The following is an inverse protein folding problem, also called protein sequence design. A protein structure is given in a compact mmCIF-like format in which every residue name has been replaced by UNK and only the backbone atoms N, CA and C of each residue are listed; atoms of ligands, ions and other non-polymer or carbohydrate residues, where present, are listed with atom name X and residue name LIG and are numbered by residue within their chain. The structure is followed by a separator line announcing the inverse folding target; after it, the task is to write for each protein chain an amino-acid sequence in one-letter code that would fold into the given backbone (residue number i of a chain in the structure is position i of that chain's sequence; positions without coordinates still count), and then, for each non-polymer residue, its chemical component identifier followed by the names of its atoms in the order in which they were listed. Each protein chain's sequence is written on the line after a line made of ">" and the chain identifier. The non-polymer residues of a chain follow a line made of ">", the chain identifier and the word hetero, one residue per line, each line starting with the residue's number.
data_IF_162119730532
#
_entry.id   IF_162119730532
#
_cell.length_a   1.000
_cell.length_b   1.000
_cell.length_c   1.000
_cell.angle_alpha   90.00
_cell.angle_beta   90.00
_cell.angle_gamma   90.00
#
_symmetry.space_group_name_H-M   'P 1'
#
loop_
_entity.id
_entity.type
_entity.pdbx_description
1 polymer ?
#
# COMPACT_ATOMS: atom_id res chain seq x y z
N UNK A 1 -42.32 -6.17 -2.27
CA UNK A 1 -43.27 -5.45 -1.50
C UNK A 1 -42.47 -3.90 -1.55
N UNK A 2 -43.14 -2.81 -1.73
CA UNK A 2 -42.27 -1.50 -1.66
C UNK A 2 -42.64 -0.99 -0.32
N UNK A 3 -41.68 -0.94 0.41
CA UNK A 3 -41.57 -0.74 1.69
C UNK A 3 -42.06 1.00 1.72
N UNK A 4 -43.06 1.73 1.76
CA UNK A 4 -43.55 2.83 2.36
C UNK A 4 -41.96 3.67 2.70
N UNK A 5 -41.68 4.72 2.11
CA UNK A 5 -41.07 5.72 2.25
C UNK A 5 -41.19 6.60 3.65
N UNK A 6 -40.67 6.17 4.57
CA UNK A 6 -40.33 7.02 6.03
C UNK A 6 -40.45 8.51 5.90
N UNK A 7 -41.21 9.38 6.44
CA UNK A 7 -40.73 10.39 6.67
C UNK A 7 -40.39 10.94 8.06
N UNK A 8 -39.46 11.45 8.43
CA UNK A 8 -38.67 12.24 9.86
C UNK A 8 -38.64 13.02 9.33
N UNK A 9 -39.18 13.96 10.56
CA UNK A 9 -38.82 15.50 11.04
C UNK A 9 -37.80 15.94 11.16
N UNK A 10 -36.86 15.95 11.33
CA UNK A 10 -35.27 16.44 11.26
C UNK A 10 -34.13 15.13 10.93
N UNK A 11 -33.29 15.67 10.76
CA UNK A 11 -32.21 15.05 10.12
C UNK A 11 -31.74 14.16 11.19
N UNK A 12 -31.42 14.45 12.72
CA UNK A 12 -31.44 13.99 13.42
C UNK A 12 -31.80 12.91 13.91
N UNK A 13 -33.27 12.77 13.72
CA UNK A 13 -34.48 11.81 13.94
C UNK A 13 -34.06 10.62 12.83
N UNK A 14 -33.48 11.01 11.29
CA UNK A 14 -33.70 10.13 10.77
C UNK A 14 -32.43 9.71 11.05
N UNK A 15 -30.87 10.19 10.98
CA UNK A 15 -29.74 9.55 11.75
C UNK A 15 -29.97 8.70 12.79
N UNK A 16 -30.56 8.88 13.65
CA UNK A 16 -30.81 7.99 14.86
C UNK A 16 -31.25 6.57 14.92
N UNK A 17 -32.58 7.18 13.74
CA UNK A 17 -33.05 5.73 13.23
C UNK A 17 -31.83 4.46 12.27
N UNK A 18 -31.72 5.45 11.27
CA UNK A 18 -31.36 4.73 10.43
C UNK A 18 -29.92 4.52 10.52
N UNK A 19 -29.06 4.51 11.33
CA UNK A 19 -27.41 4.54 11.78
C UNK A 19 -27.55 3.12 12.45
N UNK A 20 -26.43 2.82 11.63
CA UNK A 20 -25.79 1.43 12.55
C UNK A 20 -24.82 1.65 13.65
N UNK A 21 -25.20 1.48 15.28
CA UNK A 21 -24.67 1.95 15.88
C UNK A 21 -23.39 0.86 16.30
N UNK A 22 -22.64 0.93 16.55
CA UNK A 22 -21.25 0.21 16.96
C UNK A 22 -20.65 0.81 18.18
N UNK A 23 -20.06 0.27 18.82
CA UNK A 23 -18.89 0.20 19.85
C UNK A 23 -17.30 -0.36 19.62
N UNK A 24 -15.67 0.34 19.36
CA UNK A 24 -14.88 -0.32 19.39
C UNK A 24 -14.58 -0.70 20.29
N UNK A 25 -14.80 -0.67 21.88
CA UNK A 25 -14.78 -1.35 22.44
C UNK A 25 -15.61 -2.38 22.84
N UNK A 26 -16.03 -2.94 22.08
CA UNK A 26 -17.11 -3.94 21.94
C UNK A 26 -17.01 -5.11 20.75
N UNK A 27 -16.10 -5.34 20.30
CA UNK A 27 -15.48 -6.56 19.15
C UNK A 27 -17.13 -6.90 18.88
N UNK A 28 -17.85 -8.10 19.66
CA UNK A 28 -19.04 -8.32 19.03
C UNK A 28 -19.92 -7.47 18.46
N UNK A 29 -19.71 -6.37 19.17
CA UNK A 29 -21.26 -5.20 18.07
C UNK A 29 -20.22 -4.17 17.47
N UNK A 30 -19.37 -4.16 17.36
CA UNK A 30 -18.50 -3.68 15.78
C UNK A 30 -18.94 -4.58 14.63
N UNK A 31 -17.71 -5.79 15.36
CA UNK A 31 -18.29 -7.09 14.10
C UNK A 31 -20.22 -7.25 13.74
N UNK A 32 -20.83 -6.95 14.33
CA UNK A 32 -22.21 -7.16 13.60
C UNK A 32 -22.84 -6.05 12.83
N UNK A 33 -22.28 -4.61 13.10
CA UNK A 33 -22.44 -3.50 12.68
C UNK A 33 -21.32 -3.46 10.93
N UNK A 34 -20.20 -4.00 11.07
CA UNK A 34 -19.87 -4.35 9.77
C UNK A 34 -20.44 -5.34 8.95
N UNK A 35 -20.82 -6.33 9.39
CA UNK A 35 -21.33 -7.56 9.14
C UNK A 35 -22.75 -7.02 8.39
N UNK A 36 -23.69 -6.02 8.91
CA UNK A 36 -24.72 -4.94 8.51
C UNK A 36 -24.46 -4.03 7.52
N UNK A 37 -23.43 -3.48 7.45
CA UNK A 37 -22.98 -3.07 6.32
C UNK A 37 -22.78 -3.62 4.97
N UNK A 38 -22.10 -4.63 5.14
CA UNK A 38 -21.93 -5.84 3.80
C UNK A 38 -22.57 -6.66 2.80
N UNK A 39 -23.77 -7.03 4.40
CA UNK A 39 -24.74 -7.67 3.65
C UNK A 39 -26.07 -6.50 3.06
N UNK A 40 -26.10 -5.46 3.73
CA UNK A 40 -26.61 -4.55 2.83
C UNK A 40 -26.38 -3.75 1.65
N UNK A 41 -25.16 -4.65 1.17
CA UNK A 41 -24.70 -4.19 -0.50
C UNK A 41 -25.39 -4.96 -1.05
N UNK A 42 -25.76 -5.95 -0.97
CA UNK A 42 -26.40 -6.86 -1.68
C UNK A 42 -25.85 -7.78 -2.91
N UNK A 43 -24.65 -7.72 -2.86
CA UNK A 43 -23.57 -8.23 -3.86
C UNK A 43 -22.01 -8.64 -3.37
N UNK A 44 -21.53 -9.50 -3.97
CA UNK A 44 -19.87 -9.52 -3.41
C UNK A 44 -19.53 -8.52 -3.60
N UNK A 45 -19.22 -7.75 -3.20
CA UNK A 45 -17.95 -6.48 -3.15
C UNK A 45 -16.15 -7.01 -2.86
N UNK A 46 -15.83 -6.32 -4.36
CA UNK A 46 -14.11 -7.22 -4.59
C UNK A 46 -12.77 -6.06 -4.29
N UNK A 47 -13.74 -4.91 -4.16
CA UNK A 47 -13.25 -3.95 -3.87
C UNK A 47 -13.88 -3.17 -3.07
N UNK A 48 -13.42 -2.75 -1.41
CA UNK A 48 -13.98 -1.78 -0.74
C UNK A 48 -13.03 -0.55 -0.59
N UNK A 49 -13.25 0.68 -0.52
CA UNK A 49 -12.85 2.22 -0.55
C UNK A 49 -13.05 2.04 1.21
N UNK A 50 -12.04 2.41 1.76
CA UNK A 50 -12.08 3.24 3.40
C UNK A 50 -11.48 4.54 3.32
N UNK A 51 -12.21 5.64 3.60
CA UNK A 51 -11.53 6.48 3.71
C UNK A 51 -11.59 6.93 5.41
N UNK A 52 -10.40 8.03 5.32
CA UNK A 52 -10.50 8.39 7.04
C UNK A 52 -10.81 10.05 6.97
N UNK A 53 -11.32 10.67 8.18
CA UNK A 53 -12.16 11.70 7.68
C UNK A 53 -10.80 13.05 8.12
N UNK A 54 -9.81 12.25 8.57
CA UNK A 54 -8.39 13.19 8.77
C UNK A 54 -7.09 12.26 9.34
N UNK A 55 -6.23 13.00 8.31
CA UNK A 55 -4.66 11.72 8.18
C UNK A 55 -4.15 11.59 9.70
N UNK A 56 -4.07 10.92 10.18
CA UNK A 56 -2.71 10.64 11.23
C UNK A 56 -3.76 10.16 12.25
N UNK A 57 -5.10 10.29 12.37
CA UNK A 57 -5.87 10.13 13.65
C UNK A 57 -5.84 9.01 14.17
N UNK A 58 -5.04 8.29 15.39
CA UNK A 58 -4.75 6.80 15.77
C UNK A 58 -5.99 6.29 15.93
N UNK A 59 -6.83 6.76 16.25
CA UNK A 59 -8.59 5.81 16.39
C UNK A 59 -9.18 5.98 14.70
N UNK A 60 -8.73 6.63 13.99
CA UNK A 60 -9.46 6.12 12.64
C UNK A 60 -8.46 4.90 11.98
N UNK A 61 -7.39 5.04 12.35
CA UNK A 61 -6.37 4.07 11.92
C UNK A 61 -6.68 2.27 13.16
N UNK A 62 -7.10 2.84 14.24
CA UNK A 62 -7.62 1.34 14.85
C UNK A 62 -8.89 1.06 14.32
N UNK A 63 -10.03 1.94 13.77
CA UNK A 63 -10.93 1.55 13.46
C UNK A 63 -10.90 0.36 12.14
N UNK A 64 -9.90 1.30 11.10
CA UNK A 64 -9.31 0.59 10.12
C UNK A 64 -8.72 -0.95 10.09
N UNK A 65 -7.93 -0.63 10.92
CA UNK A 65 -7.72 -2.20 11.45
C UNK A 65 -8.91 -2.79 11.76
N UNK A 66 -9.46 -2.88 12.91
CA UNK A 66 -11.00 -3.69 13.44
C UNK A 66 -11.45 -4.27 12.16
N UNK A 67 -12.22 -3.23 11.51
CA UNK A 67 -12.66 -3.61 10.10
C UNK A 67 -12.05 -4.41 9.21
N UNK A 68 -10.85 -4.14 8.76
CA UNK A 68 -9.94 -5.38 7.79
C UNK A 68 -9.77 -6.39 8.78
N UNK A 69 -9.76 -6.62 10.09
CA UNK A 69 -9.71 -8.11 10.32
C UNK A 69 -11.15 -8.37 10.04
N UNK A 70 -12.30 -8.01 10.13
CA UNK A 70 -13.29 -8.60 10.43
C UNK A 70 -13.61 -8.89 9.27
N UNK A 71 -13.46 -8.26 7.75
CA UNK A 71 -13.41 -8.29 6.50
C UNK A 71 -12.69 -9.70 5.81
N UNK A 72 -11.19 -10.28 6.53
CA UNK A 72 -10.83 -10.81 6.12
C UNK A 72 -11.17 -12.42 7.50
N UNK A 73 -11.82 -12.11 8.48
CA UNK A 73 -12.63 -13.25 9.33
C UNK A 73 -13.92 -13.89 8.38
N UNK A 74 -14.39 -12.93 8.02
CA UNK A 74 -15.96 -13.58 8.05
C UNK A 74 -16.20 -12.99 6.32
N UNK A 75 -15.80 -12.17 6.01
CA UNK A 75 -16.17 -11.40 4.16
C UNK A 75 -14.79 -12.21 3.08
N UNK A 76 -13.94 -13.00 3.67
CA UNK A 76 -13.04 -13.59 2.43
C UNK A 76 -12.13 -12.46 1.61
N UNK A 77 -12.40 -10.94 2.24
CA UNK A 77 -10.85 -10.17 1.98
C UNK A 77 -9.50 -10.81 2.35
N UNK A 78 -8.54 -10.40 1.86
CA UNK A 78 -6.75 -10.85 1.75
C UNK A 78 -6.15 -9.97 1.74
N UNK A 79 -6.74 -9.05 1.30
CA UNK A 79 -5.43 -7.33 0.68
C UNK A 79 -6.16 -6.23 1.38
N UNK A 80 -4.76 -5.33 1.90
CA UNK A 80 -5.35 -4.26 2.31
C UNK A 80 -4.35 -3.31 1.17
N UNK A 81 -4.80 -2.41 0.71
CA UNK A 81 -3.92 -1.32 0.14
C UNK A 81 -3.63 0.00 0.92
N UNK A 82 -2.94 0.33 1.26
CA UNK A 82 -2.74 1.52 2.34
C UNK A 82 -2.53 2.68 1.08
N UNK A 83 -3.15 4.43 1.32
CA UNK A 83 -2.45 5.22 1.02
C UNK A 83 -0.98 5.42 1.18
N UNK A 84 -0.13 4.91 0.55
CA UNK A 84 1.45 5.20 1.12
C UNK A 84 2.20 4.68 -0.28
N UNK A 85 3.02 5.11 -0.53
CA UNK A 85 3.97 5.20 -1.92
C UNK A 85 4.09 3.36 -2.13
N UNK A 86 3.61 3.16 -3.38
CA UNK A 86 3.65 1.77 -4.04
C UNK A 86 4.45 1.25 -4.09
N UNK A 87 6.00 1.89 -4.73
CA UNK A 87 7.45 1.53 -4.20
C UNK A 87 7.86 0.57 -2.93
N UNK A 88 7.12 1.05 -1.67
CA UNK A 88 7.79 0.64 -0.58
C UNK A 88 6.57 -0.29 0.52
N UNK A 89 5.39 -0.76 -0.63
CA UNK A 89 4.75 -1.54 -0.16
C UNK A 89 5.14 -2.99 0.00
N UNK A 90 5.73 -3.72 -1.18
CA UNK A 90 6.70 -4.63 -1.62
C UNK A 90 7.53 -4.97 -0.09
N UNK A 91 8.10 -3.79 0.54
CA UNK A 91 8.81 -4.16 1.65
C UNK A 91 8.31 -4.35 3.12
N UNK A 92 6.87 -4.06 2.98
CA UNK A 92 5.80 -4.62 4.49
C UNK A 92 5.41 -5.64 3.94
N UNK A 93 5.22 -6.12 2.85
CA UNK A 93 4.61 -7.54 2.16
C UNK A 93 5.53 -8.43 2.43
N UNK A 94 6.98 -8.54 2.27
CA UNK A 94 7.94 -9.20 2.24
C UNK A 94 7.75 -9.32 4.12
N UNK A 95 7.82 -8.47 4.80
CA UNK A 95 7.71 -8.79 6.30
C UNK A 95 6.57 -9.50 6.71
N UNK A 96 5.08 -9.27 6.10
CA UNK A 96 4.13 -9.55 6.69
C UNK A 96 4.03 -11.29 5.84
N UNK A 97 4.65 -11.54 5.37
CA UNK A 97 4.75 -12.94 4.22
C UNK A 97 6.39 -13.79 5.43
N UNK A 98 7.47 -13.25 6.02
CA UNK A 98 8.11 -13.69 6.62
C UNK A 98 9.14 -13.84 5.90
N UNK A 99 9.11 -13.16 5.23
CA UNK A 99 10.69 -13.37 4.00
C UNK A 99 11.53 -11.92 3.95
N UNK A 100 10.99 -10.90 4.73
CA UNK A 100 11.41 -9.74 4.42
C UNK A 100 12.50 -9.25 5.96
N UNK A 101 12.41 -8.09 6.27
CA UNK A 101 13.52 -7.73 7.42
C UNK A 101 12.68 -8.68 9.04
N UNK A 102 14.01 -8.37 9.80
CA UNK A 102 13.36 -8.94 10.65
C UNK A 102 12.54 -8.63 11.96
N UNK A 103 12.45 -7.14 11.61
CA UNK A 103 11.62 -6.56 12.67
C UNK A 103 10.83 -5.58 12.13
N UNK A 104 9.53 -4.99 13.05
CA UNK A 104 9.17 -4.01 12.48
C UNK A 104 9.53 -2.94 12.24
N UNK A 105 10.48 -2.55 13.33
CA UNK A 105 11.57 -1.05 13.38
C UNK A 105 12.44 -0.74 12.31
N UNK A 106 12.56 -1.80 10.97
CA UNK A 106 13.32 -2.05 10.09
C UNK A 106 12.25 -1.33 9.05
N UNK A 107 11.52 -1.92 8.88
CA UNK A 107 9.97 -1.93 8.32
C UNK A 107 9.74 -0.14 8.36
N UNK A 108 9.67 0.35 9.59
CA UNK A 108 8.70 1.45 10.08
C UNK A 108 9.28 2.86 9.13
N UNK A 109 10.41 3.02 8.87
CA UNK A 109 10.91 3.85 7.81
C UNK A 109 10.71 3.61 6.49
N UNK A 110 10.95 2.44 5.91
CA UNK A 110 10.95 1.70 4.74
C UNK A 110 9.48 1.48 3.92
N UNK A 111 9.56 1.04 4.80
CA UNK A 111 8.01 0.17 4.29
C UNK A 111 6.49 0.85 4.12
N UNK A 112 6.46 2.38 4.52
CA UNK A 112 5.77 3.35 4.27
C UNK A 112 5.33 4.62 4.18
N UNK A 113 5.49 4.93 3.36
CA UNK A 113 5.73 6.73 3.48
C UNK A 113 4.99 7.97 4.21
N UNK A 114 4.89 8.97 4.39
CA UNK A 114 4.88 10.39 4.42
C UNK A 114 4.48 9.75 6.03
N UNK A 115 5.80 9.10 6.66
CA UNK A 115 6.26 9.29 8.08
C UNK A 115 4.63 7.72 8.56
N UNK A 116 4.38 7.01 7.92
CA UNK A 116 2.95 6.23 8.28
C UNK A 116 3.21 4.86 9.46
N UNK A 117 4.65 4.71 8.92
CA UNK A 117 5.20 3.81 10.13
C UNK A 117 5.27 3.83 11.66
N UNK A 118 5.24 5.56 11.90
CA UNK A 118 5.36 5.76 13.38
C UNK A 118 3.91 5.88 13.98
N UNK A 119 2.52 5.27 13.53
CA UNK A 119 1.50 5.42 14.19
C UNK A 119 1.75 3.78 14.69
N UNK A 120 1.37 3.47 15.67
CA UNK A 120 1.28 2.44 16.59
C UNK A 120 0.15 1.16 16.09
N UNK A 121 -1.37 1.99 15.14
CA UNK A 121 -1.96 1.59 14.88
C UNK A 121 -1.46 0.40 13.39
N UNK A 122 -1.03 1.53 12.74
CA UNK A 122 -0.49 0.73 11.67
C UNK A 122 1.16 -0.59 11.95
N UNK A 123 1.75 -0.21 13.26
CA UNK A 123 2.59 -1.28 13.85
C UNK A 123 1.81 -2.54 13.69
N UNK A 124 0.35 -2.07 14.74
CA UNK A 124 -0.68 -3.47 15.02
C UNK A 124 -1.33 -4.05 13.96
N UNK A 125 -1.55 -2.99 13.12
CA UNK A 125 -1.88 -4.04 11.86
C UNK A 125 -0.91 -4.56 10.88
N UNK A 126 0.13 -4.47 10.48
CA UNK A 126 1.19 -4.96 10.14
C UNK A 126 2.20 -6.35 11.09
N UNK A 127 2.09 -6.62 12.18
CA UNK A 127 2.40 -7.05 13.01
C UNK A 127 1.46 -8.18 13.17
N UNK A 128 -0.35 -7.77 13.15
CA UNK A 128 -1.34 -8.77 13.04
C UNK A 128 -1.01 -9.96 11.94
N UNK A 129 -1.19 -8.94 10.70
CA UNK A 129 -0.75 -9.52 9.21
C UNK A 129 0.34 -10.75 9.61
N UNK A 130 1.70 -10.04 10.25
CA UNK A 130 2.59 -11.35 10.25
C UNK A 130 2.03 -12.12 10.61
N UNK A 131 1.58 -12.28 12.10
CA UNK A 131 1.11 -13.06 13.17
C UNK A 131 -0.01 -14.13 12.17
N UNK A 132 -1.08 -13.76 11.64
CA UNK A 132 -2.21 -14.35 10.88
C UNK A 132 -1.17 -14.68 9.83
N UNK A 133 -0.32 -14.54 8.92
CA UNK A 133 0.54 -15.08 7.68
C UNK A 133 1.18 -16.55 8.46
N UNK A 134 1.57 -16.33 9.15
CA UNK A 134 2.89 -17.40 9.74
C UNK A 134 1.93 -18.49 10.12
N UNK A 135 0.39 -18.64 10.57
CA UNK A 135 -0.54 -19.80 11.09
C UNK A 135 -0.59 -20.60 9.58
N UNK A 136 0.04 -21.92 9.59
CA UNK A 136 0.14 -22.76 8.55
C UNK A 136 -1.52 -23.46 8.50
N UNK A 137 -2.70 -23.06 8.92
CA UNK A 137 -4.10 -23.16 8.92
C UNK A 137 -4.68 -22.07 7.87
N UNK A 138 -4.07 -20.99 8.00
CA UNK A 138 -4.62 -20.21 7.10
C UNK A 138 -4.01 -20.08 5.50
N UNK A 139 -4.48 -20.87 4.53
CA UNK A 139 -4.42 -21.03 3.01
C UNK A 139 -4.23 -20.06 2.68
N UNK A 140 -5.02 -18.91 2.89
CA UNK A 140 -5.22 -17.43 1.91
C UNK A 140 -3.91 -17.06 2.90
N UNK A 141 -2.95 -16.32 2.46
CA UNK A 141 -2.15 -15.22 2.70
C UNK A 141 -2.35 -13.52 3.17
N UNK A 142 -2.41 -12.88 3.81
CA UNK A 142 -2.87 -11.62 3.65
C UNK A 142 -1.80 -10.60 2.54
N UNK A 143 -2.10 -10.24 1.95
CA UNK A 143 -1.12 -9.02 1.39
C UNK A 143 -1.52 -7.57 1.67
N UNK A 144 -0.16 -6.82 1.86
CA UNK A 144 0.26 -5.73 2.07
C UNK A 144 0.40 -4.99 0.96
N UNK A 145 -0.22 -3.40 0.35
CA UNK A 145 0.22 -2.51 -0.76
C UNK A 145 0.19 -1.65 -0.20
N UNK A 146 1.09 -0.52 -0.79
CA UNK A 146 1.05 1.29 -0.79
C UNK A 146 0.29 1.17 -2.56
N UNK A 147 -0.70 2.19 -2.52
CA UNK A 147 -1.44 2.32 -3.64
C UNK A 147 -0.83 3.63 -4.16
N UNK A 148 -0.36 4.93 -3.38
CA UNK A 148 0.03 5.94 -3.60
C UNK A 148 1.54 6.47 -4.48
N UNK A 149 1.67 7.69 -5.16
CA UNK A 149 2.36 7.92 -6.15
C UNK A 149 3.89 7.76 -5.13
N UNK A 150 5.09 7.82 -5.54
CA UNK A 150 6.43 7.77 -5.04
C UNK A 150 6.38 9.61 -5.30
N UNK A 151 5.79 10.55 -5.54
CA UNK A 151 5.85 11.82 -5.72
C UNK A 151 5.07 12.56 -5.59
N UNK A 152 5.08 12.67 -4.35
CA UNK A 152 3.46 13.53 -3.66
C UNK A 152 4.29 14.07 -3.29
N UNK A 153 4.01 14.61 -1.77
CA UNK A 153 4.52 16.40 -1.14
C UNK A 153 6.00 16.12 -0.76
N UNK A 154 6.94 15.10 -0.97
CA UNK A 154 8.00 14.19 -1.15
C UNK A 154 8.53 13.44 -1.74
N UNK A 155 9.55 13.23 -2.44
CA UNK A 155 9.66 12.16 -3.65
C UNK A 155 10.67 11.00 -2.98
N UNK A 156 10.23 9.97 -3.32
CA UNK A 156 10.37 8.67 -2.87
C UNK A 156 12.10 8.31 -3.56
N UNK A 157 12.98 8.05 -3.09
CA UNK A 157 14.06 7.67 -4.23
C UNK A 157 13.68 6.90 -5.24
N UNK A 158 14.29 7.25 -6.30
CA UNK A 158 13.64 5.64 -7.34
C UNK A 158 14.32 4.29 -7.41
N UNK A 159 15.45 4.35 -6.51
CA UNK A 159 15.88 3.10 -6.43
C UNK A 159 15.33 1.83 -6.43
N UNK A 160 14.30 1.79 -5.12
CA UNK A 160 13.37 0.91 -4.89
C UNK A 160 12.36 0.16 -6.14
N UNK A 161 12.02 1.64 -7.25
CA UNK A 161 11.12 1.18 -8.19
C UNK A 161 11.85 0.56 -9.76
N UNK A 162 13.01 1.41 -9.35
CA UNK A 162 14.39 0.50 -10.96
C UNK A 162 14.89 -0.78 -10.81
N UNK A 163 15.06 -1.26 -9.01
CA UNK A 163 15.73 -2.00 -8.66
C UNK A 163 14.56 -3.67 -8.81
N UNK A 164 13.17 -3.14 -8.70
CA UNK A 164 12.01 -4.24 -9.23
C UNK A 164 12.25 -4.60 -10.07
N UNK A 165 12.03 -2.94 -11.36
CA UNK A 165 12.22 -3.42 -12.81
C UNK A 165 13.29 -4.21 -13.09
N UNK A 166 14.33 -4.32 -12.85
CA UNK A 166 15.86 -4.26 -12.96
C UNK A 166 15.71 -6.19 -12.32
N UNK A 167 15.49 -6.27 -10.81
CA UNK A 167 15.13 -7.79 -10.79
C UNK A 167 13.99 -8.16 -11.82
N UNK A 168 13.24 -8.08 -12.35
CA UNK A 168 12.30 -8.91 -12.57
C UNK A 168 12.87 -9.18 -14.18
N UNK A 169 13.83 -8.05 -15.32
CA UNK A 169 14.43 -8.19 -16.10
C UNK A 169 15.41 -9.19 -16.02
N UNK A 170 16.26 -9.11 -14.93
CA UNK A 170 17.44 -10.25 -14.75
C UNK A 170 16.81 -11.79 -14.37
N UNK A 171 15.51 -11.77 -14.08
CA UNK A 171 14.52 -13.08 -13.60
C UNK A 171 14.27 -13.82 -15.35
N UNK A 172 14.66 -12.88 -16.46
CA UNK A 172 14.64 -13.59 -17.80
C UNK A 172 15.77 -13.63 -18.37
N UNK A 173 16.37 -12.34 -18.21
CA UNK A 173 17.61 -12.05 -19.02
C UNK A 173 18.81 -11.33 -18.06
N UNK A 174 19.54 -12.11 -17.21
CA UNK A 174 20.58 -11.44 -16.34
C UNK A 174 21.30 -10.97 -16.84
N UNK A 175 21.86 -11.24 -17.86
CA UNK A 175 22.93 -9.92 -18.77
C UNK A 175 22.92 -8.98 -19.33
N UNK A 176 21.38 -8.71 -19.61
CA UNK A 176 21.19 -7.17 -19.95
C UNK A 176 20.54 -6.49 -18.54
N UNK A 177 20.03 -7.04 -17.52
CA UNK A 177 19.77 -6.71 -16.27
C UNK A 177 21.32 -6.21 -15.46
N UNK A 178 22.48 -7.08 -15.61
CA UNK A 178 23.47 -6.45 -15.00
C UNK A 178 23.77 -5.29 -16.07
N UNK A 179 23.90 -5.08 -17.10
CA UNK A 179 24.72 -3.85 -18.11
C UNK A 179 23.34 -2.77 -17.57
N UNK A 180 22.14 -3.00 -17.05
CA UNK A 180 21.40 -1.90 -17.23
C UNK A 180 21.63 -1.47 -15.50
N UNK A 181 22.07 -2.47 -14.96
CA UNK A 181 22.03 -1.75 -12.80
C UNK A 181 23.71 -1.07 -13.35
N UNK A 182 24.57 -1.86 -13.99
CA UNK A 182 26.18 -0.87 -14.36
C UNK A 182 25.86 0.24 -14.70
N UNK A 183 24.92 0.51 -15.48
CA UNK A 183 24.46 1.91 -16.29
C UNK A 183 23.76 3.05 -14.78
N UNK A 184 22.79 2.61 -14.75
CA UNK A 184 21.71 2.97 -13.26
C UNK A 184 22.38 3.71 -11.77
N UNK A 185 23.26 2.39 -11.42
CA UNK A 185 23.16 2.24 -10.00
C UNK A 185 24.04 3.49 -9.84
N UNK A 186 24.92 3.88 -10.51
CA UNK A 186 26.11 4.77 -10.08
C UNK A 186 25.31 6.11 -10.42
N UNK A 187 24.14 6.64 -10.85
CA UNK A 187 23.44 7.56 -11.17
C UNK A 187 22.40 7.99 -9.87
N UNK A 188 22.03 7.29 -9.48
CA UNK A 188 20.72 6.96 -8.17
C UNK A 188 21.27 8.38 -7.24
N UNK A 189 22.44 8.17 -7.09
CA UNK A 189 23.06 8.80 -5.62
C UNK A 189 22.79 8.13 -4.60
N UNK A 190 22.48 8.91 -3.36
CA UNK A 190 21.80 9.25 -2.17
C UNK A 190 20.51 9.23 -2.14
N UNK A 191 19.68 8.31 -1.81
CA UNK A 191 18.27 8.28 -1.36
C UNK A 191 17.62 9.71 -0.71
N UNK A 192 18.35 10.04 0.67
CA UNK A 192 18.53 11.36 0.92
C UNK A 192 18.15 12.18 0.16
N UNK A 193 18.81 12.65 -0.91
CA UNK A 193 18.80 13.62 -1.99
C UNK A 193 17.20 13.57 -2.93
N UNK A 194 17.03 13.00 -2.62
CA UNK A 194 15.61 12.20 -3.66
C UNK A 194 14.46 12.98 -2.73
N UNK A 195 14.74 12.48 -0.90
CA UNK A 195 14.06 12.87 -0.46
C UNK A 195 13.79 13.37 0.13
N UNK A 196 14.58 14.34 -0.22
CA UNK A 196 14.59 15.98 0.56
C UNK A 196 13.21 16.74 0.54
N UNK A 197 12.31 16.71 2.03
CA UNK A 197 11.44 17.32 2.27
C UNK A 197 11.45 19.42 1.47
N UNK A 198 12.78 19.86 2.00
CA UNK A 198 12.81 21.03 1.53
C UNK A 198 12.65 20.97 0.18
N UNK A 199 12.95 20.16 -0.73
CA UNK A 199 12.47 20.08 -2.54
C UNK A 199 11.29 20.86 -2.74
N UNK A 200 10.44 20.72 -1.71
CA UNK A 200 8.73 20.70 -1.71
C UNK A 200 8.94 22.06 -1.76
N UNK A 201 9.04 23.21 -0.84
CA UNK A 201 9.07 24.70 -0.53
C UNK A 201 9.96 24.99 -1.35
N UNK A 202 11.08 24.44 -1.92
CA UNK A 202 12.29 25.51 -2.22
C UNK A 202 12.65 24.17 -3.71
N UNK A 203 12.55 24.59 -4.63
CA UNK A 203 12.86 23.81 -6.06
C UNK A 203 14.41 23.74 -6.16
N UNK A 204 15.01 24.57 -5.80
CA UNK A 204 16.69 24.81 -6.03
C UNK A 204 17.00 23.31 -4.74
N UNK A 205 16.72 23.15 -3.86
CA UNK A 205 16.75 21.84 -3.46
C UNK A 205 16.74 20.72 -3.62
N UNK A 206 15.89 20.11 -5.12
CA UNK A 206 15.52 19.26 -5.33
C UNK A 206 17.11 18.86 -6.97
N UNK A 207 17.42 17.63 -6.37
CA UNK A 207 18.40 16.78 -7.46
C UNK A 207 17.88 16.63 -9.04
N UNK A 208 16.46 16.98 -8.90
CA UNK A 208 15.63 16.05 -10.20
C UNK A 208 16.28 17.03 -11.51
N UNK A 209 17.15 18.37 -11.62
CA UNK A 209 18.00 18.74 -12.91
C UNK A 209 19.28 18.97 -13.07
N UNK A 210 19.50 18.04 -12.04
CA UNK A 210 21.23 17.48 -12.34
C UNK A 210 21.45 16.60 -13.66
N UNK A 211 22.73 16.91 -13.24
CA UNK A 211 23.48 16.16 -14.91
C UNK A 211 23.00 14.57 -14.72
N UNK A 212 23.46 14.04 -13.25
CA UNK A 212 23.13 13.12 -13.05
C UNK A 212 21.45 12.40 -12.99
N UNK A 213 20.88 13.28 -12.62
CA UNK A 213 19.31 12.98 -12.48
C UNK A 213 18.83 12.55 -13.99
N UNK A 214 19.40 14.03 -15.25
CA UNK A 214 19.25 13.45 -16.00
C UNK A 214 19.64 12.30 -17.36
N UNK A 215 20.56 12.08 -16.69
CA UNK A 215 21.78 10.73 -17.71
C UNK A 215 20.45 9.60 -16.67
N UNK A 216 20.49 9.43 -15.78
CA UNK A 216 19.62 8.19 -15.07
C UNK A 216 17.84 8.35 -15.75
N UNK A 217 17.64 9.32 -16.69
CA UNK A 217 15.95 9.59 -16.78
C UNK A 217 16.19 9.03 -17.97
N UNK A 218 17.68 9.04 -18.86
CA UNK A 218 17.84 8.70 -19.98
C UNK A 218 18.15 6.85 -20.10
N UNK A 219 18.85 6.57 -19.21
CA UNK A 219 19.09 5.33 -19.02
C UNK A 219 17.00 4.33 -18.37
N UNK A 220 16.97 5.41 -17.81
CA UNK A 220 15.32 4.71 -16.98
C UNK A 220 14.31 4.41 -18.33
N UNK A 221 14.19 5.25 -19.45
CA UNK A 221 13.46 5.43 -20.85
C UNK A 221 14.31 4.30 -21.91
N UNK A 222 15.23 4.27 -22.08
CA UNK A 222 15.58 2.74 -22.60
C UNK A 222 15.54 1.66 -21.64
N UNK A 223 15.85 1.54 -20.31
CA UNK A 223 14.93 0.25 -19.88
C UNK A 223 13.03 0.14 -20.13
N UNK A 224 13.03 0.94 -19.81
CA UNK A 224 11.30 0.88 -20.29
C UNK A 224 11.45 1.14 -21.74
N UNK A 225 11.51 1.33 -22.49
CA UNK A 225 11.61 0.89 -24.35
C UNK A 225 12.19 -0.71 -24.24
N UNK A 226 13.20 -1.40 -23.78
CA UNK A 226 13.35 -2.49 -23.87
C UNK A 226 12.20 -3.20 -23.22
N UNK A 227 11.79 -2.89 -22.00
CA UNK A 227 10.56 -4.02 -20.79
C UNK A 227 9.10 -4.06 -21.97
N UNK A 228 8.94 -2.88 -22.76
CA UNK A 228 8.03 -2.52 -23.68
C UNK A 228 8.03 -3.57 -25.20
N UNK A 229 9.20 -4.03 -25.79
CA UNK A 229 9.60 -4.21 -27.01
C UNK A 229 9.68 -5.87 -26.32
N UNK A 230 10.05 -6.02 -25.43
CA UNK A 230 10.14 -7.72 -24.95
C UNK A 230 8.82 -7.99 -24.13
N UNK A 231 7.51 -7.27 -24.03
CA UNK A 231 6.15 -7.43 -23.29
C UNK A 231 6.23 -8.82 -24.06
N UNK A 232 5.52 -9.47 -25.36
CA UNK A 232 5.40 -10.56 -25.81
C UNK A 232 6.21 -11.38 -24.94
N UNK A 233 7.71 -11.76 -24.89
CA UNK A 233 8.22 -12.82 -24.09
C UNK A 233 8.00 -12.27 -23.09
N UNK A 234 8.17 -11.54 -22.28
CA UNK A 234 8.28 -11.49 -20.68
C UNK A 234 6.48 -12.35 -20.59
N UNK A 235 5.18 -11.84 -21.40
CA UNK A 235 3.49 -12.54 -20.90
C UNK A 235 3.90 -13.82 -20.88
N UNK A 236 4.54 -14.41 -22.17
CA UNK A 236 4.88 -15.97 -22.44
C UNK A 236 5.97 -16.23 -21.48
N UNK A 237 6.40 -15.64 -20.68
CA UNK A 237 7.27 -16.29 -19.56
C UNK A 237 6.88 -16.31 -18.05
N UNK A 238 5.26 -15.21 -17.86
CA UNK A 238 4.93 -15.12 -16.62
C UNK A 238 3.84 -15.60 -16.43
N UNK A 239 3.52 -16.64 -17.05
CA UNK A 239 2.10 -17.85 -16.74
C UNK A 239 2.28 -18.62 -15.57
N UNK A 240 3.51 -18.58 -14.89
CA UNK A 240 3.86 -19.55 -13.67
C UNK A 240 3.65 -18.32 -12.70
#
# INVERSE_FOLDING_TARGET
>A
MTQAARIYATIDGWIAHEAIPFSLDSRPSFNTAVDTVIDSLGVSVEVLGFGEALHGGEELLVLRNHLFQRLVEAHGYSAIAIESSFPRGPIVNEYVLGRGPASYETVQDTGLSHGFGKFEANRELVEWMRHYNADAAHQRKLQFYGFDSPTDVTADSPRQTLHVALDYLASIDDTSAQEYRGRIDPLLGQDSAWENPAAALDPTQAIGRSKASTTLRIETEELISELRVRRPELVAKSDE
#
